data_IF_750583372122
#
_entry.id   IF_750583372122
#
_cell.length_a   1.000
_cell.length_b   1.000
_cell.length_c   1.000
_cell.angle_alpha   90.00
_cell.angle_beta   90.00
_cell.angle_gamma   90.00
#
_symmetry.space_group_name_H-M   'P 1'
#
loop_
_entity.id
_entity.type
_entity.pdbx_description
1 polymer ?
#
# COMPACT_ATOMS: atom_id res chain seq x y z
N UNK A 1 35.34 -30.27 34.60
CA UNK A 1 34.22 -29.61 35.28
C UNK A 1 33.36 -28.54 34.67
N UNK A 2 34.21 -27.92 34.51
CA UNK A 2 33.49 -26.37 34.38
C UNK A 2 32.95 -26.24 33.62
N UNK A 3 32.45 -27.22 32.08
CA UNK A 3 31.05 -26.99 31.17
C UNK A 3 30.31 -27.39 31.50
N UNK A 4 29.90 -28.15 32.82
CA UNK A 4 28.83 -28.68 33.00
C UNK A 4 28.17 -27.70 33.81
N UNK A 5 28.85 -26.65 34.66
CA UNK A 5 28.05 -25.58 35.50
C UNK A 5 27.45 -24.70 34.66
N UNK A 6 28.23 -23.86 33.31
CA UNK A 6 27.76 -23.37 32.50
C UNK A 6 26.62 -23.47 31.73
N UNK A 7 26.36 -25.00 31.51
CA UNK A 7 25.04 -25.31 31.17
C UNK A 7 24.10 -25.72 32.09
N UNK A 8 23.96 -25.57 33.44
CA UNK A 8 23.02 -25.34 33.92
C UNK A 8 21.81 -24.13 34.33
N UNK A 9 22.16 -23.34 33.72
CA UNK A 9 21.87 -21.87 33.45
C UNK A 9 20.63 -22.02 32.36
N UNK A 10 19.52 -22.35 32.79
CA UNK A 10 18.21 -22.68 31.92
C UNK A 10 18.14 -20.88 30.80
N UNK A 11 18.03 -19.88 31.78
CA UNK A 11 18.67 -18.76 30.74
C UNK A 11 19.31 -18.54 29.66
N UNK A 12 20.91 -18.78 30.01
CA UNK A 12 21.43 -18.98 29.02
C UNK A 12 21.69 -20.55 27.92
N UNK A 13 20.64 -21.59 28.39
CA UNK A 13 20.61 -22.56 27.75
C UNK A 13 19.19 -22.01 26.51
N UNK A 14 18.73 -20.86 27.33
CA UNK A 14 17.20 -20.30 26.52
C UNK A 14 17.50 -18.92 25.22
N UNK A 15 19.11 -18.45 25.42
CA UNK A 15 19.50 -17.27 24.56
C UNK A 15 20.01 -18.40 23.83
N UNK A 16 20.83 -19.31 24.21
CA UNK A 16 21.76 -20.17 23.27
C UNK A 16 20.28 -20.66 21.82
N UNK A 17 19.76 -21.23 22.46
CA UNK A 17 18.18 -22.02 21.58
C UNK A 17 17.89 -20.82 20.96
N UNK A 18 17.35 -19.63 21.53
CA UNK A 18 16.72 -18.63 20.45
C UNK A 18 18.06 -18.17 19.74
N UNK A 19 19.38 -18.17 19.89
CA UNK A 19 19.95 -17.39 18.56
C UNK A 19 20.23 -19.36 17.69
N UNK A 20 19.32 -18.92 16.71
CA UNK A 20 19.85 -19.71 15.63
C UNK A 20 20.74 -19.32 14.61
N UNK A 21 21.48 -20.19 14.64
CA UNK A 21 22.79 -19.80 13.54
C UNK A 21 22.96 -18.18 13.38
N UNK A 22 22.79 -17.70 14.97
CA UNK A 22 23.18 -16.51 14.90
C UNK A 22 22.42 -14.95 14.82
N UNK A 23 21.36 -15.39 14.92
CA UNK A 23 19.92 -14.35 14.51
C UNK A 23 18.93 -14.89 15.89
N UNK A 24 18.74 -13.62 16.49
CA UNK A 24 17.81 -13.89 17.21
C UNK A 24 16.17 -14.30 16.95
N UNK A 25 15.71 -14.84 17.49
CA UNK A 25 14.63 -15.53 17.19
C UNK A 25 13.61 -14.38 16.57
N UNK A 26 13.42 -12.84 17.41
CA UNK A 26 12.63 -11.91 16.77
C UNK A 26 13.10 -11.80 15.18
N UNK A 27 14.44 -11.77 14.57
CA UNK A 27 15.17 -11.80 13.38
C UNK A 27 14.08 -12.94 12.39
N UNK A 28 14.63 -14.52 12.97
CA UNK A 28 14.39 -15.52 12.31
C UNK A 28 12.65 -15.01 12.03
N UNK A 29 11.68 -14.49 13.04
CA UNK A 29 10.47 -14.21 12.91
C UNK A 29 9.86 -13.57 11.72
N UNK A 30 10.71 -12.60 11.57
CA UNK A 30 10.14 -11.66 10.76
C UNK A 30 10.30 -12.59 9.19
N UNK A 31 11.87 -13.03 9.19
CA UNK A 31 12.09 -14.02 7.92
C UNK A 31 10.86 -14.67 7.45
N UNK A 32 10.09 -15.31 8.13
CA UNK A 32 8.78 -16.20 8.07
C UNK A 32 7.61 -15.39 8.23
N UNK A 33 7.58 -14.09 8.27
CA UNK A 33 6.16 -13.29 8.00
C UNK A 33 6.33 -13.62 6.25
N UNK A 34 4.75 -13.88 6.53
CA UNK A 34 4.34 -13.96 4.68
C UNK A 34 3.61 -12.05 4.80
N UNK A 35 3.86 -11.57 3.08
CA UNK A 35 3.50 -10.56 2.54
C UNK A 35 2.24 -10.28 2.41
N UNK A 36 1.39 -9.22 2.91
CA UNK A 36 0.18 -9.44 2.29
C UNK A 36 -0.01 -9.00 0.76
N UNK A 37 -1.06 -9.89 0.45
CA UNK A 37 -0.68 -9.89 -1.16
C UNK A 37 -1.88 -9.27 -1.73
N UNK A 38 -3.15 -9.33 -0.71
CA UNK A 38 -4.42 -8.49 -1.44
C UNK A 38 -5.20 -8.13 -0.16
N UNK A 39 -5.61 -6.69 -0.17
CA UNK A 39 -6.83 -6.39 0.61
C UNK A 39 -8.02 -6.52 0.61
N UNK A 40 -9.28 -7.02 1.01
CA UNK A 40 -10.54 -6.35 0.54
C UNK A 40 -11.33 -6.35 1.90
N UNK A 41 -12.79 -6.16 1.43
CA UNK A 41 -13.87 -5.59 3.02
C UNK A 41 -15.01 -5.62 2.51
N UNK A 42 -16.15 -4.79 2.74
CA UNK A 42 -16.92 -4.88 2.60
C UNK A 42 -17.94 -4.72 1.36
N UNK A 43 -16.98 -3.68 0.36
CA UNK A 43 -17.35 -3.61 -1.02
C UNK A 43 -17.44 -5.11 -1.78
N UNK A 44 -16.61 -6.07 -1.46
CA UNK A 44 -16.60 -6.83 -2.61
C UNK A 44 -17.68 -8.28 -1.28
N UNK A 45 -18.55 -8.12 -2.22
CA UNK A 45 -19.16 -10.30 -1.89
C UNK A 45 -18.75 -10.65 -2.66
N UNK A 46 -18.55 -12.14 -1.69
CA UNK A 46 -18.59 -13.17 -2.94
C UNK A 46 -18.89 -14.64 -2.66
N UNK A 47 -19.40 -15.03 -3.22
CA UNK A 47 -19.87 -16.40 -2.70
C UNK A 47 -18.94 -18.15 -2.98
N UNK A 48 -17.59 -17.47 -3.14
CA UNK A 48 -16.74 -18.19 -3.39
C UNK A 48 -15.42 -18.17 -2.55
N UNK A 49 -14.83 -18.94 -1.93
CA UNK A 49 -13.55 -18.58 -0.95
C UNK A 49 -12.44 -19.57 -1.93
N UNK A 50 -11.90 -18.52 -2.91
CA UNK A 50 -11.10 -19.34 -3.02
C UNK A 50 -9.43 -18.95 -2.80
N UNK A 51 -9.20 -20.47 -3.15
CA UNK A 51 -7.62 -20.91 -2.47
C UNK A 51 -6.70 -21.34 -2.86
N UNK A 52 -5.90 -20.37 -4.07
CA UNK A 52 -4.82 -20.60 -4.80
C UNK A 52 -3.89 -19.42 -4.91
N UNK A 53 -3.43 -18.71 -3.64
CA UNK A 53 -2.36 -17.80 -3.73
C UNK A 53 -1.15 -17.78 -2.85
N UNK A 54 -0.38 -17.97 -2.51
CA UNK A 54 1.12 -17.96 -1.78
C UNK A 54 0.88 -16.77 -1.15
N UNK A 55 0.41 -16.26 -0.10
CA UNK A 55 0.32 -14.95 0.34
C UNK A 55 -1.18 -14.76 1.31
N UNK A 56 -0.73 -13.55 2.35
CA UNK A 56 -1.94 -13.12 2.85
C UNK A 56 -3.20 -12.85 2.02
N UNK A 57 -3.92 -13.09 2.02
CA UNK A 57 -5.40 -12.56 2.03
C UNK A 57 -6.32 -11.86 2.79
N UNK A 58 -5.83 -10.62 3.37
CA UNK A 58 -6.08 -9.89 4.59
C UNK A 58 -7.72 -9.37 3.83
N UNK A 59 -8.83 -9.47 4.87
CA UNK A 59 -9.57 -8.67 5.11
C UNK A 59 -9.34 -7.62 5.98
N UNK A 60 -10.23 -6.42 5.51
CA UNK A 60 -9.47 -4.98 6.07
C UNK A 60 -9.28 -4.78 7.76
N UNK A 61 -10.61 -5.59 8.32
CA UNK A 61 -11.14 -5.79 10.27
C UNK A 61 -9.66 -6.56 10.54
N UNK A 62 -9.46 -7.26 9.72
CA UNK A 62 -8.28 -8.50 10.12
C UNK A 62 -6.41 -7.77 10.18
N UNK A 63 -6.42 -6.68 9.62
CA UNK A 63 -5.00 -6.12 9.11
C UNK A 63 -4.48 -5.28 10.12
N UNK A 64 -5.11 -4.77 11.40
CA UNK A 64 -4.14 -4.36 12.72
C UNK A 64 -4.11 -5.43 13.24
N UNK A 65 -4.52 -6.69 13.32
CA UNK A 65 -4.33 -7.95 14.74
C UNK A 65 -3.00 -8.00 13.17
N UNK A 66 -2.87 -8.66 11.84
CA UNK A 66 -1.58 -9.01 10.95
C UNK A 66 -0.76 -7.75 11.27
N UNK A 67 -0.42 -6.85 11.46
CA UNK A 67 0.63 -6.17 11.45
C UNK A 67 0.99 -5.86 13.42
N UNK A 68 0.29 -5.46 14.01
CA UNK A 68 0.15 -5.63 15.26
C UNK A 68 1.20 -7.10 15.40
N UNK A 69 1.07 -7.85 15.02
CA UNK A 69 2.35 -9.18 15.10
C UNK A 69 3.89 -8.96 14.92
N UNK A 70 3.28 -8.46 13.47
CA UNK A 70 4.50 -7.75 12.65
C UNK A 70 5.35 -6.48 13.73
N UNK A 71 4.37 -5.22 14.14
CA UNK A 71 5.16 -4.38 15.28
C UNK A 71 5.85 -5.05 15.97
N UNK A 72 5.27 -6.25 17.24
CA UNK A 72 5.94 -6.53 18.00
C UNK A 72 7.37 -7.42 17.64
N UNK A 73 7.50 -8.27 16.49
CA UNK A 73 8.40 -8.67 16.58
C UNK A 73 9.69 -7.46 15.63
N UNK A 74 9.37 -6.41 14.97
CA UNK A 74 9.97 -5.85 14.38
C UNK A 74 10.81 -4.18 15.79
N UNK A 75 10.02 -4.56 16.35
CA UNK A 75 10.40 -3.51 18.08
C UNK A 75 10.95 -4.10 18.42
N UNK A 76 10.95 -5.24 19.01
CA UNK A 76 11.69 -6.58 19.62
C UNK A 76 13.38 -6.38 18.98
N UNK A 77 13.22 -6.59 17.73
CA UNK A 77 14.60 -6.77 16.74
C UNK A 77 15.53 -5.21 17.09
N UNK A 78 14.36 -4.45 17.17
CA UNK A 78 15.05 -2.63 16.89
C UNK A 78 15.23 -2.64 18.74
N UNK A 79 14.93 -2.89 19.11
CA UNK A 79 14.91 -2.68 21.20
C UNK A 79 16.58 -3.14 21.49
N UNK A 80 17.82 -4.07 20.46
CA UNK A 80 18.42 -4.34 21.08
C UNK A 80 19.62 -4.15 19.81
N UNK A 81 20.91 -3.05 20.06
CA UNK A 81 21.73 -2.37 19.28
C UNK A 81 21.99 -3.72 18.38
N UNK A 82 22.49 -4.84 18.99
CA UNK A 82 23.00 -6.23 17.86
C UNK A 82 22.01 -6.15 17.06
N UNK A 83 20.89 -6.88 17.18
CA UNK A 83 19.79 -7.18 16.23
C UNK A 83 19.22 -6.22 15.16
N UNK A 84 19.17 -4.90 15.73
CA UNK A 84 18.93 -3.63 15.11
C UNK A 84 20.11 -3.60 13.95
N UNK A 85 21.13 -3.63 14.12
CA UNK A 85 22.52 -3.45 13.38
C UNK A 85 21.95 -4.49 12.28
N UNK A 86 22.52 -6.09 12.90
CA UNK A 86 21.74 -6.96 12.22
C UNK A 86 20.56 -6.94 11.43
N UNK A 87 19.50 -6.22 11.21
CA UNK A 87 18.24 -6.13 10.66
C UNK A 87 18.34 -4.94 9.68
N UNK A 88 19.59 -4.19 9.97
CA UNK A 88 19.52 -3.11 8.86
C UNK A 88 20.18 -3.56 7.45
N UNK A 89 21.42 -4.45 8.36
CA UNK A 89 22.22 -5.42 6.90
C UNK A 89 21.37 -6.62 6.54
N UNK A 90 20.74 -6.91 7.15
CA UNK A 90 19.33 -7.86 6.18
C UNK A 90 18.65 -7.28 5.33
N UNK A 91 17.94 -6.18 5.89
CA UNK A 91 17.26 -5.72 5.05
C UNK A 91 17.94 -4.76 3.90
N UNK A 92 19.09 -4.84 3.83
CA UNK A 92 19.79 -4.12 2.58
C UNK A 92 19.89 -5.18 1.63
N UNK A 93 19.90 -6.39 2.28
CA UNK A 93 20.30 -7.91 0.89
C UNK A 93 19.54 -8.45 0.81
N UNK A 94 18.00 -8.71 1.81
CA UNK A 94 17.44 -10.00 1.32
C UNK A 94 15.80 -8.98 1.05
N UNK A 95 15.48 -9.00 0.46
CA UNK A 95 14.19 -8.52 -0.13
C UNK A 95 13.27 -8.93 0.38
N UNK A 96 13.03 -10.23 1.01
CA UNK A 96 11.87 -10.64 1.80
C UNK A 96 11.59 -9.86 3.04
N UNK A 97 12.67 -9.89 3.78
CA UNK A 97 12.61 -8.80 4.79
C UNK A 97 12.54 -8.05 4.96
N UNK A 98 13.01 -7.27 3.91
CA UNK A 98 12.96 -5.48 3.86
C UNK A 98 11.38 -5.16 3.76
N UNK A 99 10.45 -5.84 2.80
CA UNK A 99 9.96 -5.83 2.39
C UNK A 99 8.45 -5.96 3.66
N UNK A 100 8.76 -7.22 4.46
CA UNK A 100 8.11 -7.30 5.56
C UNK A 100 7.99 -6.21 6.61
N UNK A 101 9.47 -5.48 6.57
CA UNK A 101 9.99 -4.48 7.57
C UNK A 101 9.32 -3.30 6.90
N UNK A 102 9.12 -3.10 5.87
CA UNK A 102 8.62 -1.81 4.96
C UNK A 102 7.30 -1.91 5.22
N UNK A 103 6.71 -3.41 4.81
CA UNK A 103 4.82 -3.22 5.27
C UNK A 103 4.38 -2.42 6.39
N UNK A 104 5.61 -3.14 7.96
CA UNK A 104 5.38 -2.30 9.08
C UNK A 104 5.80 -0.76 8.94
N UNK A 105 6.83 -0.54 8.23
CA UNK A 105 6.84 0.96 8.69
C UNK A 105 5.78 2.08 7.90
N UNK A 106 5.30 1.38 6.54
CA UNK A 106 4.36 2.49 6.21
C UNK A 106 2.81 2.36 6.43
N UNK A 107 2.87 1.16 7.44
CA UNK A 107 1.15 0.53 7.71
C UNK A 107 1.13 1.83 9.22
N UNK A 108 2.77 1.87 10.09
CA UNK A 108 2.08 2.49 10.97
C UNK A 108 2.84 3.85 11.06
N UNK A 109 3.07 4.35 9.69
CA UNK A 109 3.49 5.94 9.53
C UNK A 109 4.34 6.38 10.04
N UNK A 110 6.14 5.27 10.26
CA UNK A 110 7.29 4.96 10.76
C UNK A 110 8.14 5.59 9.47
N UNK A 111 7.87 6.93 8.97
CA UNK A 111 7.96 7.92 7.57
C UNK A 111 10.31 7.61 7.57
N UNK A 112 10.42 7.87 9.03
CA UNK A 112 11.64 7.85 8.96
C UNK A 112 12.74 6.38 8.76
N UNK A 113 11.98 5.37 9.59
CA UNK A 113 12.72 4.15 9.15
C UNK A 113 12.15 4.04 7.51
N UNK A 114 10.84 4.19 7.28
CA UNK A 114 11.03 3.94 5.62
C UNK A 114 12.08 4.83 5.04
N UNK A 115 12.26 5.93 5.02
CA UNK A 115 13.21 6.89 4.38
C UNK A 115 15.04 6.27 4.63
N UNK A 116 15.09 5.84 5.46
CA UNK A 116 16.21 5.18 5.94
C UNK A 116 16.71 3.91 5.18
N UNK A 117 15.66 2.81 5.17
CA UNK A 117 14.99 1.79 4.04
C UNK A 117 15.55 2.16 2.66
N UNK A 118 14.86 3.35 2.12
CA UNK A 118 14.61 3.26 1.06
C UNK A 118 16.29 3.85 0.52
N UNK A 119 16.57 5.20 1.37
CA UNK A 119 18.32 5.52 1.20
C UNK A 119 19.31 4.22 1.14
N UNK A 120 19.38 3.40 2.49
CA UNK A 120 20.08 2.47 2.01
C UNK A 120 19.93 1.40 0.36
N UNK A 121 18.65 1.09 0.41
CA UNK A 121 18.39 0.44 -0.56
C UNK A 121 19.16 1.62 -1.98
N UNK A 122 18.97 2.39 -1.84
CA UNK A 122 19.36 3.42 -3.35
C UNK A 122 20.99 3.08 -3.44
N UNK A 123 21.56 3.17 -2.58
CA UNK A 123 22.85 3.13 -2.61
C UNK A 123 23.57 1.47 -2.78
N UNK A 124 22.85 0.60 -1.83
CA UNK A 124 23.04 -0.82 -2.41
C UNK A 124 22.77 -1.09 -4.01
N UNK A 125 21.48 -0.67 -4.67
CA UNK A 125 21.34 -1.01 -6.01
C UNK A 125 22.48 -0.03 -6.68
N UNK A 126 22.69 1.48 -6.20
CA UNK A 126 23.86 1.68 -7.08
C UNK A 126 25.29 1.44 -7.08
N UNK A 127 25.33 0.54 -6.07
CA UNK A 127 26.97 -0.40 -5.69
C UNK A 127 26.92 -1.34 -6.33
N UNK A 128 25.80 -2.21 -6.78
CA UNK A 128 25.56 -3.60 -7.74
C UNK A 128 25.93 -3.46 -9.10
N UNK A 129 27.71 -4.36 -8.98
CA UNK A 129 28.66 -4.22 -10.11
C UNK A 129 27.51 -5.12 -10.95
N UNK A 130 26.65 -6.00 -10.58
CA UNK A 130 25.93 -7.17 -11.29
C UNK A 130 24.72 -6.53 -12.13
N UNK A 131 24.08 -5.53 -11.40
CA UNK A 131 22.78 -4.47 -12.01
C UNK A 131 22.72 -3.40 -11.97
N UNK A 132 22.76 -3.10 -13.65
CA UNK A 132 22.35 -1.70 -13.65
C UNK A 132 21.33 -0.83 -13.15
N UNK A 133 21.14 0.05 -12.21
CA UNK A 133 20.20 1.02 -11.86
C UNK A 133 18.86 1.05 -12.87
N UNK A 134 17.70 0.47 -12.62
CA UNK A 134 16.58 0.94 -13.22
C UNK A 134 15.45 2.10 -13.04
N UNK A 135 14.97 2.97 -14.06
CA UNK A 135 14.60 3.39 -13.55
C UNK A 135 12.90 3.63 -13.73
N UNK A 136 12.04 4.19 -13.52
CA UNK A 136 10.12 4.31 -13.86
C UNK A 136 10.04 5.21 -14.36
N UNK A 137 9.14 5.13 -14.68
CA UNK A 137 8.50 6.69 -15.66
C UNK A 137 8.75 7.63 -15.45
N UNK A 138 9.17 8.21 -14.30
CA UNK A 138 9.25 9.77 -13.33
C UNK A 138 11.14 9.22 -13.55
N UNK A 139 12.08 8.61 -14.24
CA UNK A 139 13.16 9.06 -13.90
C UNK A 139 13.94 8.41 -12.63
N UNK A 140 12.94 8.01 -11.25
CA UNK A 140 13.15 7.15 -10.31
C UNK A 140 13.71 6.22 -10.09
N UNK A 141 15.11 5.65 -9.42
CA UNK A 141 15.34 4.72 -9.12
C UNK A 141 14.37 3.24 -8.11
N UNK A 142 14.12 2.84 -9.32
CA UNK A 142 13.63 1.40 -9.20
C UNK A 142 14.43 0.57 -7.93
N UNK A 143 13.12 0.60 -6.71
CA UNK A 143 13.67 -0.83 -5.61
C UNK A 143 13.37 -1.81 -5.74
N UNK A 144 14.28 -2.41 -6.13
CA UNK A 144 13.06 -4.20 -5.99
C UNK A 144 12.57 -4.31 -4.96
N UNK A 145 11.05 -4.84 -5.20
CA UNK A 145 9.96 -5.45 -3.75
C UNK A 145 8.92 -5.89 -4.33
N UNK A 146 8.85 -6.85 -3.59
CA UNK A 146 7.45 -7.85 -3.41
C UNK A 146 6.09 -7.27 -2.85
N UNK A 147 6.36 -6.19 -1.51
CA UNK A 147 5.57 -5.62 -1.09
C UNK A 147 4.55 -4.36 -1.96
N UNK A 148 3.61 -5.14 -2.90
CA UNK A 148 2.87 -4.30 -3.95
C UNK A 148 1.73 -3.23 -2.80
N UNK A 149 1.16 -3.66 -1.81
CA UNK A 149 0.47 -2.88 -1.33
C UNK A 149 0.81 -1.88 -0.49
N UNK A 150 1.90 -1.59 -0.25
CA UNK A 150 2.66 -0.23 0.39
C UNK A 150 1.55 1.11 0.35
N UNK A 151 1.12 1.13 -0.57
CA UNK A 151 -0.08 2.73 -0.67
C UNK A 151 -1.22 2.52 -0.24
N UNK A 152 -1.85 0.68 -0.43
CA UNK A 152 -3.16 0.68 0.44
C UNK A 152 -2.70 0.36 2.08
N UNK A 153 -1.42 -0.45 2.64
CA UNK A 153 -1.08 0.18 3.96
C UNK A 153 -0.84 1.51 4.46
N UNK A 154 -0.84 2.60 3.63
CA UNK A 154 -0.30 3.79 4.24
C UNK A 154 -2.24 4.38 4.17
N UNK A 155 -2.77 4.26 2.71
CA UNK A 155 -4.44 4.73 2.97
C UNK A 155 -5.15 4.52 4.50
N UNK A 156 -4.86 3.04 4.76
CA UNK A 156 -5.63 2.32 5.92
C UNK A 156 -5.75 3.37 6.88
N UNK A 157 -4.84 4.04 7.29
CA UNK A 157 -4.39 4.50 8.30
C UNK A 157 -4.21 6.17 8.20
N UNK A 158 -4.49 6.40 7.06
CA UNK A 158 -4.35 7.65 6.39
C UNK A 158 -3.14 8.61 6.47
N UNK A 159 -2.35 7.65 6.46
CA UNK A 159 -0.97 7.85 6.73
C UNK A 159 -0.06 9.29 5.24
N UNK A 160 -1.21 10.01 4.96
CA UNK A 160 -0.63 10.98 3.63
C UNK A 160 0.91 11.29 3.17
N UNK A 161 1.84 11.71 4.37
CA UNK A 161 3.07 12.50 3.73
C UNK A 161 4.22 10.78 3.47
N UNK A 162 3.52 9.42 3.94
CA UNK A 162 3.97 8.48 3.22
C UNK A 162 3.56 7.95 2.29
N UNK A 163 2.67 8.20 2.01
CA UNK A 163 2.09 8.49 0.62
C UNK A 163 2.62 9.34 -0.50
N UNK A 164 2.94 10.58 -0.03
CA UNK A 164 4.03 11.47 -0.78
C UNK A 164 5.17 10.59 -1.33
N UNK A 165 5.77 10.39 0.18
CA UNK A 165 7.34 9.85 -0.39
C UNK A 165 6.81 8.23 -1.11
N UNK A 166 6.06 7.74 -1.34
CA UNK A 166 5.50 6.51 -1.57
C UNK A 166 5.74 6.89 -3.32
N UNK A 167 5.36 8.23 -3.59
CA UNK A 167 5.17 9.18 -4.45
C UNK A 167 6.61 10.19 -5.25
N UNK A 168 7.79 9.89 -4.70
CA UNK A 168 8.83 10.69 -4.86
C UNK A 168 10.06 9.38 -5.00
N UNK A 169 9.18 8.08 -4.24
CA UNK A 169 10.21 7.14 -4.45
C UNK A 169 10.20 5.62 -5.20
N UNK A 170 10.32 5.44 -5.78
CA UNK A 170 10.41 3.51 -6.70
C UNK A 170 10.03 2.60 -6.08
N UNK A 171 9.86 2.51 -4.69
CA UNK A 171 9.93 1.69 -3.93
C UNK A 171 8.58 0.84 -4.10
N UNK A 172 7.25 1.56 -4.48
CA UNK A 172 6.01 1.01 -4.53
C UNK A 172 6.08 0.91 -6.13
N UNK A 173 5.73 0.03 -7.06
CA UNK A 173 4.55 -0.03 -8.46
C UNK A 173 3.37 0.41 -8.62
N UNK A 174 3.32 1.68 -9.40
CA UNK A 174 2.13 2.47 -9.67
C UNK A 174 1.25 1.19 -10.12
N UNK A 175 1.26 0.14 -10.46
CA UNK A 175 0.52 -0.79 -11.27
C UNK A 175 -0.24 -1.81 -10.02
N UNK A 176 0.36 -1.72 -8.70
CA UNK A 176 -0.60 -2.22 -8.00
C UNK A 176 -1.53 -1.12 -7.29
N UNK A 177 -2.14 -0.19 -7.40
CA UNK A 177 -2.36 0.68 -6.91
C UNK A 177 -4.40 0.68 -7.55
N UNK A 178 -4.76 -0.14 -8.29
CA UNK A 178 -6.07 0.06 -9.32
C UNK A 178 -6.80 -1.30 -8.47
N UNK A 179 -6.51 -2.16 -7.70
CA UNK A 179 -7.04 -3.20 -7.33
C UNK A 179 -7.23 -4.39 -8.16
N UNK A 180 -8.26 -5.49 -8.26
CA UNK A 180 -8.82 -6.13 -9.19
C UNK A 180 -9.92 -6.87 -8.84
N UNK A 181 -10.96 -7.56 -9.13
CA UNK A 181 -12.33 -8.13 -9.27
C UNK A 181 -12.41 -8.37 -7.75
N UNK A 182 -10.82 -8.94 -7.49
CA UNK A 182 -11.29 -9.83 -5.65
C UNK A 182 -10.56 -9.03 -4.60
N UNK A 183 -10.06 -7.61 -5.30
CA UNK A 183 -9.28 -6.72 -4.31
C UNK A 183 -9.25 -5.23 -4.45
N UNK A 184 -8.88 -4.55 -3.14
CA UNK A 184 -9.09 -3.63 -3.27
C UNK A 184 -8.22 -2.39 -4.08
N UNK A 185 -8.67 -1.40 -4.53
CA UNK A 185 -7.55 -0.02 -4.42
C UNK A 185 -7.07 0.49 -3.41
N UNK A 186 -6.22 1.55 -3.83
CA UNK A 186 -5.64 1.90 -2.45
C UNK A 186 -6.84 3.09 -2.37
N UNK A 187 -7.74 3.47 -3.10
CA UNK A 187 -8.80 4.39 -3.43
C UNK A 187 -9.87 4.02 -2.71
N UNK A 188 -10.11 3.05 -2.40
CA UNK A 188 -11.01 2.25 -2.02
C UNK A 188 -10.88 1.57 -0.78
N UNK A 189 -9.74 1.55 -0.25
CA UNK A 189 -9.00 1.10 1.08
C UNK A 189 -9.38 2.32 2.00
N UNK A 190 -8.54 3.52 1.27
CA UNK A 190 -8.81 5.01 1.89
C UNK A 190 -10.22 5.45 2.54
N UNK A 191 -11.00 5.05 1.26
CA UNK A 191 -12.26 6.07 1.38
C UNK A 191 -13.25 4.94 2.08
N UNK A 192 -13.05 3.69 2.15
CA UNK A 192 -13.82 3.04 3.45
C UNK A 192 -13.56 3.21 5.03
N UNK A 193 -11.76 3.59 5.15
CA UNK A 193 -11.45 4.05 6.34
C UNK A 193 -11.73 5.71 6.71
N UNK A 194 -12.61 6.40 5.64
CA UNK A 194 -12.99 7.74 5.97
C UNK A 194 -11.84 8.74 5.41
N UNK A 195 -10.82 8.51 5.02
CA UNK A 195 -9.48 8.80 4.95
C UNK A 195 -9.86 10.32 3.72
N UNK A 196 -10.49 11.36 3.99
CA UNK A 196 -10.50 12.31 3.30
C UNK A 196 -9.41 13.22 2.35
N UNK A 197 -8.25 13.29 3.00
CA UNK A 197 -7.53 14.32 2.72
C UNK A 197 -6.68 13.15 1.74
N UNK A 198 -6.42 11.70 2.33
CA UNK A 198 -6.05 10.51 1.22
C UNK A 198 -6.80 10.83 0.18
N UNK A 199 -7.78 10.26 -0.16
CA UNK A 199 -8.55 10.68 -1.40
C UNK A 199 -8.72 11.14 -2.31
N UNK A 200 -8.49 12.35 -1.92
CA UNK A 200 -8.31 13.58 -2.55
C UNK A 200 -6.52 13.27 -3.39
N UNK A 201 -5.95 13.73 -2.30
CA UNK A 201 -4.28 13.49 -3.26
C UNK A 201 -4.27 11.61 -4.34
N UNK A 202 -5.13 10.92 -3.67
CA UNK A 202 -5.07 9.52 -4.76
C UNK A 202 -5.52 9.91 -5.46
N UNK A 203 -6.81 10.63 -5.65
CA UNK A 203 -7.63 10.77 -7.06
C UNK A 203 -6.81 12.06 -7.93
N UNK A 204 -5.98 12.78 -7.28
CA UNK A 204 -5.71 13.82 -7.84
C UNK A 204 -4.13 12.76 -8.46
N UNK A 205 -3.25 12.69 -7.97
CA UNK A 205 -2.60 11.88 -8.94
C UNK A 205 -3.00 10.49 -9.56
N UNK A 206 -3.63 10.20 -9.50
CA UNK A 206 -4.55 9.17 -10.63
C UNK A 206 -5.03 9.91 -12.27
N UNK A 207 -5.41 11.08 -11.76
CA UNK A 207 -5.85 11.59 -12.86
C UNK A 207 -4.56 12.50 -13.41
N UNK A 208 -3.62 12.32 -12.68
CA UNK A 208 -2.34 13.20 -13.42
C UNK A 208 -1.51 12.21 -14.22
N UNK A 209 -1.78 10.87 -13.79
CA UNK A 209 -1.24 9.67 -14.50
C UNK A 209 -1.73 8.87 -15.35
N UNK A 210 -2.85 9.25 -15.86
CA UNK A 210 -3.62 8.50 -16.45
C UNK A 210 -3.27 7.98 -18.00
N UNK A 211 -2.75 9.18 -18.20
CA UNK A 211 -2.02 9.01 -19.87
C UNK A 211 -0.69 8.68 -19.88
N UNK A 212 0.42 8.69 -18.98
CA UNK A 212 0.82 8.42 -18.88
C UNK A 212 1.49 6.80 -18.82
N UNK A 213 2.26 6.68 -19.76
CA UNK A 213 3.13 5.19 -20.31
C UNK A 213 4.17 5.25 -19.46
N UNK A 214 4.42 3.49 -19.44
CA UNK A 214 5.78 3.63 -19.25
C UNK A 214 6.75 3.25 -20.08
N UNK A 215 8.30 3.30 -20.24
CA UNK A 215 9.57 3.12 -21.02
C UNK A 215 9.18 1.88 -21.91
N UNK A 216 7.97 0.85 -21.84
CA UNK A 216 7.63 0.27 -22.67
C UNK A 216 6.36 0.63 -23.25
N UNK A 217 6.13 1.59 -23.23
CA UNK A 217 4.89 2.41 -24.00
C UNK A 217 3.23 1.99 -23.33
N UNK A 218 3.18 0.88 -21.98
CA UNK A 218 2.04 0.67 -21.68
C UNK A 218 2.04 1.40 -20.76
N UNK A 219 0.49 1.77 -20.63
CA UNK A 219 -0.25 2.91 -19.51
C UNK A 219 0.00 2.47 -18.62
N UNK A 220 0.06 3.36 -17.94
CA UNK A 220 1.08 3.08 -15.85
C UNK A 220 -0.49 2.84 -15.07
N UNK A 221 -1.67 3.04 -15.66
CA UNK A 221 -2.94 2.02 -14.87
C UNK A 221 -3.70 1.55 -15.93
N UNK A 222 -4.16 0.35 -14.92
CA UNK A 222 -5.23 -0.77 -16.19
C UNK A 222 -6.47 0.32 -16.36
N UNK A 223 -6.84 -0.16 -17.68
CA UNK A 223 -8.67 0.87 -18.04
C UNK A 223 -9.28 0.46 -16.54
N UNK A 224 -9.36 -0.73 -15.91
CA UNK A 224 -10.42 -0.81 -14.82
C UNK A 224 -9.58 -0.58 -13.23
N UNK A 225 -9.86 0.62 -13.11
CA UNK A 225 -9.21 1.35 -11.70
C UNK A 225 -10.28 1.16 -10.71
N UNK A 226 -10.55 0.06 -9.82
CA UNK A 226 -11.52 0.32 -8.84
C UNK A 226 -11.86 0.98 -7.86
N UNK A 227 -13.00 1.36 -7.60
CA UNK A 227 -13.01 3.33 -7.22
C UNK A 227 -13.40 3.98 -8.11
N UNK A 228 -11.99 4.34 -8.65
CA UNK A 228 -12.65 5.56 -9.73
C UNK A 228 -13.17 5.19 -11.11
N UNK A 229 -13.17 4.34 -12.14
CA UNK A 229 -13.50 3.55 -13.07
C UNK A 229 -14.39 2.77 -13.07
N UNK A 230 -15.71 2.58 -13.64
CA UNK A 230 -16.30 1.25 -13.74
C UNK A 230 -15.29 0.29 -14.87
N UNK A 231 -15.64 -1.13 -14.78
CA UNK A 231 -14.99 -2.48 -14.88
C UNK A 231 -15.43 -2.26 -16.12
N UNK A 232 -14.41 -2.73 -16.94
CA UNK A 232 -14.71 -3.34 -18.50
C UNK A 232 -15.58 -4.48 -18.77
N UNK A 233 -16.46 -4.40 -20.17
CA UNK A 233 -17.66 -5.37 -20.34
C UNK A 233 -16.55 -7.37 -20.45
N UNK A 234 -15.41 -6.96 -20.15
CA UNK A 234 -14.42 -8.61 -19.71
C UNK A 234 -14.36 -8.55 -18.49
N UNK A 235 -14.35 -7.89 -17.79
CA UNK A 235 -13.70 -7.95 -15.60
C UNK A 235 -15.28 -7.88 -15.28
N UNK A 236 -16.22 -7.20 -16.12
CA UNK A 236 -17.71 -7.63 -15.71
C UNK A 236 -18.30 -9.13 -15.71
N UNK A 237 -18.13 -9.58 -17.34
CA UNK A 237 -18.11 -10.92 -17.00
C UNK A 237 -17.71 -12.14 -16.15
N UNK A 238 -16.46 -11.69 -16.56
CA UNK A 238 -16.07 -12.35 -15.03
C UNK A 238 -16.44 -12.27 -13.83
N UNK A 239 -16.97 -10.95 -13.14
CA UNK A 239 -17.24 -10.83 -12.07
C UNK A 239 -18.50 -11.88 -11.67
N UNK A 240 -19.37 -12.10 -13.14
CA UNK A 240 -20.34 -12.72 -12.94
C UNK A 240 -20.01 -14.07 -12.99
N UNK A 241 -19.60 -14.45 -13.67
CA UNK A 241 -19.14 -15.91 -13.66
C UNK A 241 -18.68 -16.32 -12.39
N UNK A 242 -17.83 -15.50 -11.67
CA UNK A 242 -17.54 -15.93 -10.21
C UNK A 242 -18.12 -15.65 -9.05
N UNK A 243 -19.65 -15.07 -9.01
CA UNK A 243 -20.62 -14.78 -8.51
C UNK A 243 -20.02 -13.64 -7.46
N UNK A 244 -19.10 -12.86 -7.85
CA UNK A 244 -18.51 -11.05 -7.37
C UNK A 244 -19.25 -10.16 -7.79
N UNK A 245 -20.14 -9.57 -6.48
CA UNK A 245 -20.63 -8.75 -6.61
C UNK A 245 -19.30 -7.25 -6.20
N UNK A 246 -19.15 -5.92 -6.69
CA UNK A 246 -18.95 -5.52 -6.20
C UNK A 246 -19.69 -3.95 -6.13
N UNK A 247 -19.87 -3.25 -4.83
CA UNK A 247 -20.54 -2.07 -4.26
C UNK A 247 -19.31 -1.04 -4.66
N UNK A 248 -20.22 -0.02 -5.57
CA UNK A 248 -19.55 1.91 -5.42
C UNK A 248 -19.28 2.18 -4.50
N UNK A 249 -18.00 2.44 -4.43
CA UNK A 249 -17.12 3.36 -3.28
C UNK A 249 -17.83 4.50 -3.12
N UNK A 250 -18.29 5.12 -4.25
CA UNK A 250 -18.53 6.56 -3.60
C UNK A 250 -20.25 6.26 -3.28
N UNK A 251 -20.89 5.36 -3.33
CA UNK A 251 -22.47 5.11 -2.91
C UNK A 251 -22.00 4.28 -1.29
N UNK A 252 -21.02 3.69 -1.16
CA UNK A 252 -20.61 2.97 0.13
C UNK A 252 -20.36 4.32 1.17
N UNK A 253 -19.32 5.06 0.93
CA UNK A 253 -18.60 6.17 1.34
C UNK A 253 -20.10 7.10 1.66
N UNK A 254 -21.15 7.49 0.72
CA UNK A 254 -21.95 8.07 1.35
C UNK A 254 -22.71 7.60 2.01
N UNK A 255 -23.54 6.12 2.04
CA UNK A 255 -23.76 5.45 3.09
C UNK A 255 -23.32 5.56 4.45
N UNK A 256 -22.62 5.42 4.36
CA UNK A 256 -21.21 5.64 6.11
C UNK A 256 -21.14 7.39 6.27
N UNK A 257 -21.72 7.99 5.34
CA UNK A 257 -22.20 9.56 6.63
C UNK A 257 -20.85 10.14 5.64
N UNK A 258 -19.70 9.51 5.06
CA UNK A 258 -18.29 10.15 4.23
C UNK A 258 -19.03 11.01 3.16
N UNK A 259 -19.92 12.23 3.26
CA UNK A 259 -20.03 12.91 2.17
C UNK A 259 -18.76 13.66 1.39
N UNK A 260 -18.25 14.17 2.32
CA UNK A 260 -17.04 14.92 1.51
C UNK A 260 -16.30 14.05 0.61
N UNK A 261 -15.81 12.48 0.70
CA UNK A 261 -15.18 11.34 -0.16
C UNK A 261 -15.78 10.81 -1.08
N UNK A 262 -17.59 10.55 -1.23
CA UNK A 262 -18.11 10.31 -1.88
C UNK A 262 -18.45 11.86 -2.96
N UNK A 263 -18.38 13.25 -2.68
CA UNK A 263 -18.44 13.90 -3.42
C UNK A 263 -17.05 14.17 -4.24
N UNK A 264 -16.08 14.26 -3.48
CA UNK A 264 -14.77 13.76 -4.28
C UNK A 264 -14.76 12.83 -5.25
N UNK A 265 -14.89 11.20 -5.07
CA UNK A 265 -14.97 10.70 -5.99
C UNK A 265 -15.85 10.68 -7.27
N UNK A 266 -16.97 11.29 -6.84
CA UNK A 266 -17.94 11.73 -7.95
C UNK A 266 -17.23 12.59 -8.95
N UNK A 267 -17.16 13.66 -8.32
CA UNK A 267 -16.31 14.59 -9.16
C UNK A 267 -15.49 13.97 -10.07
N UNK A 268 -14.51 13.08 -9.59
CA UNK A 268 -13.34 12.45 -10.55
C UNK A 268 -13.81 11.12 -11.51
N UNK A 269 -15.19 11.33 -11.22
CA UNK A 269 -15.58 10.20 -11.98
C UNK A 269 -16.10 9.18 -11.86
N UNK A 270 -15.68 8.41 -10.56
CA UNK A 270 -16.10 7.35 -10.05
C UNK A 270 -17.70 6.79 -10.21
N UNK A 271 -18.11 5.75 -10.63
CA UNK A 271 -19.34 5.26 -10.62
C UNK A 271 -20.30 5.85 -9.43
N UNK A 272 -21.28 5.48 -9.50
CA UNK A 272 -22.01 5.83 -8.66
C UNK A 272 -23.41 5.53 -8.92
N UNK A 273 -24.58 4.87 -8.10
CA UNK A 273 -26.13 5.08 -8.30
C UNK A 273 -26.80 6.10 -8.00
N UNK A 274 -27.72 6.85 -9.08
CA UNK A 274 -28.08 7.87 -8.98
C UNK A 274 -29.52 7.71 -8.07
N UNK A 275 -29.80 6.88 -7.87
CA UNK A 275 -30.97 6.15 -7.23
C UNK A 275 -31.17 6.80 -5.34
N UNK A 276 -30.46 6.99 -4.81
CA UNK A 276 -30.81 7.51 -3.41
C UNK A 276 -30.66 8.66 -3.09
N UNK A 277 -30.13 10.00 -3.73
CA UNK A 277 -29.92 10.97 -3.21
C UNK A 277 -31.14 11.81 -4.58
N UNK A 278 -32.15 12.62 -3.81
CA UNK A 278 -33.11 13.35 -4.59
C UNK A 278 -32.13 14.52 -4.96
N UNK A 279 -32.66 14.81 -6.14
CA UNK A 279 -31.85 15.78 -7.19
C UNK A 279 -31.78 17.35 -6.25
N UNK A 280 -31.82 17.42 -4.94
CA UNK A 280 -31.05 18.79 -4.17
C UNK A 280 -29.98 18.35 -3.48
N UNK A 281 -29.97 17.19 -3.21
CA UNK A 281 -28.54 17.16 -2.26
C UNK A 281 -27.13 17.73 -2.84
N UNK A 282 -26.62 16.69 -4.28
CA UNK A 282 -25.63 17.25 -5.17
C UNK A 282 -25.28 18.66 -5.43
N UNK A 283 -26.90 19.26 -5.82
CA UNK A 283 -27.14 20.77 -6.63
C UNK A 283 -26.10 21.94 -5.00
N UNK A 284 -27.05 21.30 -4.06
CA UNK A 284 -26.03 22.01 -2.86
C UNK A 284 -25.16 22.05 -2.43
N UNK A 285 -23.89 20.90 -3.03
CA UNK A 285 -22.46 20.64 -2.20
C UNK A 285 -22.13 21.26 -3.36
N UNK A 286 -22.05 21.15 -4.96
CA UNK A 286 -20.64 21.62 -5.99
C UNK A 286 -21.45 22.63 -5.75
N UNK A 287 -22.56 23.67 -5.33
CA UNK A 287 -23.30 24.93 -5.25
C UNK A 287 -22.32 25.56 -4.63
N UNK A 288 -21.28 25.17 -3.98
CA UNK A 288 -20.40 26.29 -2.52
C UNK A 288 -19.06 25.56 -3.08
N UNK A 289 -19.09 25.17 -4.55
CA UNK A 289 -17.23 24.93 -4.29
C UNK A 289 -16.71 25.72 -5.84
N UNK A 290 -16.32 27.11 -5.84
CA UNK A 290 -15.99 27.76 -6.95
C UNK A 290 -15.14 26.99 -7.59
N UNK A 291 -14.46 26.87 -8.50
CA UNK A 291 -13.58 26.15 -9.19
C UNK A 291 -12.99 27.33 -9.54
N UNK A 292 -11.05 26.33 -9.07
CA UNK A 292 -10.01 28.02 -9.08
C UNK A 292 -9.89 28.25 -10.10
N UNK A 293 -10.00 29.84 -10.64
CA UNK A 293 -9.63 30.83 -12.10
C UNK A 293 -8.67 30.38 -12.64
N UNK A 294 -8.51 29.76 -13.51
CA UNK A 294 -7.38 29.36 -14.31
C UNK A 294 -6.90 31.19 -15.37
N UNK A 295 -5.59 31.71 -15.05
CA UNK A 295 -4.63 32.30 -16.02
C UNK A 295 -5.18 33.63 -16.12
N UNK A 296 -3.87 34.46 -15.37
CA UNK A 296 -3.44 35.62 -16.15
C UNK A 296 -2.35 35.27 -17.28
N UNK A 297 -2.85 35.74 -18.50
CA UNK A 297 -1.89 35.69 -19.83
C UNK A 297 -0.64 36.27 -19.78
N UNK A 298 0.63 35.39 -19.95
CA UNK A 298 1.35 35.83 -20.34
C UNK A 298 1.39 36.82 -21.61
N UNK A 299 1.51 38.13 -21.69
CA UNK A 299 2.46 39.06 -22.52
C UNK A 299 3.16 38.26 -23.83
N UNK A 300 3.39 38.68 -24.69
CA UNK A 300 4.08 38.62 -25.82
C UNK A 300 4.68 39.80 -26.12
N UNK A 301 6.24 40.26 -25.96
CA UNK A 301 6.59 41.70 -26.52
C UNK A 301 7.79 41.03 -27.03
N UNK A 302 8.07 41.54 -28.15
CA UNK A 302 8.95 41.61 -29.33
C UNK A 302 10.00 42.33 -29.00
#
# INVERSE_FOLDING_TARGET
MAATTVLGYAELLSCICAFQNGLSSAIVAIQRCQLIHTIHGDLISSQQASSESDGIHAHMNDLAAIMDRRRCLVEAAMDHPANSALLFRLVAKHTHTRDVVVEYAVFFGQLHLFEAICLAMKRAVSNDPQHAPRFDVFDRMVIPSHAYLLRHLAAFHGHLDVLVCLNTTSYSSLRGRGGTERSYSDIEVAAERGHAAVVAYLVDSTVKLFDATDHRGHKVFARDYFGLRPPSTTTKTKMFFRGIERRSVADAAADAGHETIAACLIQHGAPHTTRRTGRGWWHALVGSAKPPSANPSIGQTS
#
